data_IF_564350566560
#
_entry.id   IF_564350566560
#
_cell.length_a   1.000
_cell.length_b   1.000
_cell.length_c   1.000
_cell.angle_alpha   90.00
_cell.angle_beta   90.00
_cell.angle_gamma   90.00
#
_symmetry.space_group_name_H-M   'P 1'
#
loop_
_entity.id
_entity.type
_entity.pdbx_description
1 polymer ?
#
# COMPACT_ATOMS: atom_id res chain seq x y z
N UNK A 1 -11.26 -1.87 -8.70
CA UNK A 1 -10.89 -2.19 -7.19
C UNK A 1 -11.72 -1.49 -6.30
N UNK A 2 -12.21 -1.40 -5.43
CA UNK A 2 -12.79 -0.41 -4.59
C UNK A 2 -12.03 -0.29 -3.62
N UNK A 3 -11.88 1.32 -3.38
CA UNK A 3 -10.70 1.54 -1.99
C UNK A 3 -11.44 3.36 -1.70
N UNK A 4 -10.46 3.91 -1.12
CA UNK A 4 -10.90 5.22 -0.54
C UNK A 4 -10.82 4.75 0.54
N UNK A 5 -11.09 5.53 1.90
CA UNK A 5 -11.37 5.60 2.99
C UNK A 5 -11.87 4.24 3.57
N UNK A 6 -13.24 4.39 3.58
CA UNK A 6 -14.07 2.93 3.98
C UNK A 6 -14.91 3.22 2.31
N UNK A 7 -15.18 2.27 1.47
CA UNK A 7 -16.26 2.40 -0.02
C UNK A 7 -17.60 1.91 0.43
N UNK A 8 -17.58 1.33 1.35
CA UNK A 8 -19.14 1.11 2.11
C UNK A 8 -19.86 1.98 2.79
N UNK A 9 -19.47 3.64 3.19
CA UNK A 9 -19.95 4.06 3.56
C UNK A 9 -20.46 5.14 2.15
N UNK A 10 -20.29 4.77 1.21
CA UNK A 10 -20.88 5.77 -0.01
C UNK A 10 -22.35 4.86 -0.31
N UNK A 11 -23.56 5.70 -0.10
CA UNK A 11 -25.01 5.18 -0.44
C UNK A 11 -24.94 4.49 -1.35
N UNK A 12 -24.46 5.19 -2.86
CA UNK A 12 -24.29 4.05 -4.16
C UNK A 12 -23.47 2.69 -3.55
N UNK A 13 -22.82 2.03 -2.63
CA UNK A 13 -21.42 1.29 -3.06
C UNK A 13 -22.32 0.14 -3.59
N UNK A 14 -23.21 -0.31 -3.09
CA UNK A 14 -23.87 -1.85 -4.03
C UNK A 14 -24.25 -1.42 -5.46
N UNK A 15 -25.05 -0.60 -5.78
CA UNK A 15 -25.05 -0.36 -7.20
C UNK A 15 -24.00 -0.32 -7.76
N UNK A 16 -22.84 0.25 -7.51
CA UNK A 16 -21.24 0.24 -8.03
C UNK A 16 -21.17 -1.30 -8.78
N UNK A 17 -20.94 -2.04 -7.17
CA UNK A 17 -20.95 -3.57 -7.23
C UNK A 17 -21.81 -4.16 -8.80
N UNK A 18 -22.71 -3.59 -8.53
CA UNK A 18 -24.02 -4.40 -9.28
C UNK A 18 -23.57 -4.28 -11.17
N UNK A 19 -23.33 -2.69 -11.12
CA UNK A 19 -23.25 -2.12 -12.41
C UNK A 19 -22.05 -2.52 -13.05
N UNK A 20 -20.87 -2.56 -12.35
CA UNK A 20 -19.29 -3.16 -12.54
C UNK A 20 -19.88 -4.75 -13.10
N UNK A 21 -20.31 -5.87 -12.19
CA UNK A 21 -20.54 -6.65 -12.73
C UNK A 21 -21.70 -7.21 -14.09
N UNK A 22 -22.51 -5.93 -14.10
CA UNK A 22 -23.44 -6.46 -15.59
C UNK A 22 -22.57 -6.29 -16.41
N UNK A 23 -21.81 -5.31 -16.18
CA UNK A 23 -20.04 -5.09 -17.69
C UNK A 23 -19.52 -6.20 -17.33
N UNK A 24 -19.83 -7.37 -17.00
CA UNK A 24 -18.74 -8.58 -16.79
C UNK A 24 -17.46 -7.89 -15.92
N UNK A 25 -17.09 -7.23 -15.70
CA UNK A 25 -16.02 -6.52 -14.65
C UNK A 25 -15.77 -7.73 -13.52
N UNK A 26 -14.82 -7.51 -12.93
CA UNK A 26 -13.95 -8.56 -11.45
C UNK A 26 -14.61 -7.16 -10.16
N UNK A 27 -15.50 -7.18 -9.58
CA UNK A 27 -15.24 -6.49 -8.43
C UNK A 27 -14.90 -7.22 -7.26
N UNK A 28 -13.84 -6.50 -6.64
CA UNK A 28 -12.96 -6.54 -5.57
C UNK A 28 -12.84 -5.15 -4.70
N UNK A 29 -12.99 -5.27 -2.90
CA UNK A 29 -12.93 -4.50 -2.63
C UNK A 29 -11.41 -4.27 -1.39
N UNK A 30 -10.65 -3.18 -1.05
CA UNK A 30 -9.62 -3.22 -0.12
C UNK A 30 -10.33 -2.26 1.38
N UNK A 31 -10.78 -2.72 2.70
CA UNK A 31 -11.14 -2.25 3.41
C UNK A 31 -10.54 -2.29 5.32
N UNK A 32 -10.77 -1.38 6.04
CA UNK A 32 -9.70 -2.01 7.82
C UNK A 32 -10.76 -2.59 8.24
N UNK A 33 -12.27 -2.93 7.64
CA UNK A 33 -12.95 -4.37 8.24
C UNK A 33 -13.93 -3.29 9.15
N UNK A 34 -13.29 -2.57 9.58
CA UNK A 34 -14.37 -1.88 10.65
C UNK A 34 -16.33 -1.43 10.12
N UNK A 35 -17.23 -2.35 11.01
CA UNK A 35 -18.65 -2.08 10.24
C UNK A 35 -19.36 -2.92 9.48
N UNK A 36 -18.44 -3.83 9.05
CA UNK A 36 -18.71 -5.14 8.20
C UNK A 36 -19.17 -6.29 8.93
N UNK A 37 -20.96 -6.33 8.66
CA UNK A 37 -21.50 -6.60 10.11
C UNK A 37 -21.90 -8.41 9.13
N UNK A 38 -22.06 -9.38 9.22
CA UNK A 38 -23.24 -10.04 8.43
C UNK A 38 -24.29 -10.13 7.80
N UNK A 39 -25.06 -8.90 8.02
CA UNK A 39 -25.84 -8.24 6.89
C UNK A 39 -25.24 -7.68 5.85
N UNK A 40 -24.14 -6.61 5.72
CA UNK A 40 -23.33 -6.24 4.96
C UNK A 40 -22.65 -6.97 4.40
N UNK A 41 -22.16 -7.83 4.82
CA UNK A 41 -21.54 -9.03 3.87
C UNK A 41 -22.17 -10.14 2.86
N UNK A 42 -23.35 -10.32 3.16
CA UNK A 42 -24.45 -10.94 2.50
C UNK A 42 -24.84 -9.71 1.51
N UNK A 43 -24.88 -8.46 1.70
CA UNK A 43 -25.31 -7.68 0.57
C UNK A 43 -24.45 -7.34 -0.23
N UNK A 44 -22.73 -7.44 0.17
CA UNK A 44 -22.19 -7.44 -0.97
C UNK A 44 -21.69 -8.71 -1.45
N UNK A 45 -22.18 -9.71 -0.74
CA UNK A 45 -22.18 -11.07 -2.08
C UNK A 45 -22.81 -10.97 -2.98
N UNK A 46 -24.58 -10.73 -2.61
CA UNK A 46 -25.65 -10.24 -3.67
C UNK A 46 -25.70 -9.59 -5.01
N UNK A 47 -24.86 -7.99 -4.34
CA UNK A 47 -24.32 -7.64 -5.08
C UNK A 47 -23.19 -8.25 -6.68
N UNK A 48 -22.71 -9.43 -6.02
CA UNK A 48 -21.69 -10.00 -7.16
C UNK A 48 -20.36 -9.15 -6.05
N UNK A 49 -19.96 -8.84 -5.45
CA UNK A 49 -18.69 -8.37 -4.74
C UNK A 49 -17.45 -9.94 -4.61
N UNK A 50 -16.05 -10.06 -5.04
CA UNK A 50 -15.67 -11.61 -5.30
C UNK A 50 -14.72 -11.61 -4.22
N UNK A 51 -14.09 -10.46 -4.17
CA UNK A 51 -13.02 -10.33 -3.27
C UNK A 51 -12.94 -9.52 -2.60
N UNK A 52 -12.39 -9.79 -1.15
CA UNK A 52 -12.12 -8.65 0.02
C UNK A 52 -11.00 -8.32 0.70
N UNK A 53 -10.17 -7.85 0.60
CA UNK A 53 -8.94 -7.72 1.13
C UNK A 53 -8.97 -6.63 2.58
N UNK A 54 -8.83 -7.19 3.72
CA UNK A 54 -9.08 -6.37 4.72
C UNK A 54 -7.70 -6.33 5.26
N UNK A 55 -7.00 -4.97 5.93
CA UNK A 55 -5.92 -4.45 5.64
C UNK A 55 -5.90 -4.95 7.35
N UNK A 56 -4.71 -5.75 7.79
CA UNK A 56 -4.57 -6.11 9.24
C UNK A 56 -3.14 -5.68 9.79
N UNK A 57 -2.39 -4.37 10.38
CA UNK A 57 -1.42 -3.91 10.37
C UNK A 57 -0.34 -4.72 11.71
N UNK A 58 -0.90 -5.17 12.20
CA UNK A 58 -0.09 -6.15 13.47
C UNK A 58 -1.28 -7.21 14.31
N UNK A 59 -0.47 -7.52 15.61
CA UNK A 59 -0.74 -7.94 16.21
C UNK A 59 -2.01 -7.32 17.28
N UNK A 60 -3.14 -7.45 18.25
CA UNK A 60 -3.85 -6.69 18.31
C UNK A 60 -3.70 -5.27 18.95
N UNK A 61 -2.55 -4.97 19.52
CA UNK A 61 -2.42 -3.54 20.10
C UNK A 61 -1.65 -2.76 19.38
N UNK A 62 -0.96 -3.32 18.65
CA UNK A 62 -0.08 -2.84 17.25
C UNK A 62 -1.07 -2.28 16.26
N UNK A 63 -1.74 -3.32 15.94
CA UNK A 63 -2.63 -2.92 14.84
C UNK A 63 -3.83 -1.74 15.23
N UNK A 64 -4.39 -1.97 16.45
CA UNK A 64 -4.84 -0.98 17.32
C UNK A 64 -4.43 0.57 17.37
N UNK A 65 -3.07 0.57 17.61
CA UNK A 65 -2.45 2.04 17.79
C UNK A 65 -2.12 2.16 16.49
N UNK A 66 -1.88 1.60 15.16
CA UNK A 66 -1.90 1.98 14.30
C UNK A 66 -2.86 2.75 13.16
N UNK A 67 -4.01 2.12 13.78
CA UNK A 67 -5.56 2.28 13.26
C UNK A 67 -6.17 3.26 14.00
N UNK A 68 -5.44 4.06 15.37
CA UNK A 68 -5.84 4.81 16.23
C UNK A 68 -7.12 4.92 16.98
N UNK A 69 -7.65 3.21 17.06
CA UNK A 69 -8.41 3.05 17.27
C UNK A 69 -8.98 1.70 18.07
N UNK A 70 -9.07 1.48 19.26
CA UNK A 70 -9.15 0.18 20.24
C UNK A 70 -10.22 -0.42 19.37
N UNK A 71 -10.05 -2.28 19.45
CA UNK A 71 -10.86 -2.91 19.24
C UNK A 71 -10.84 -2.89 17.31
N UNK A 72 -10.28 -2.86 16.64
CA UNK A 72 -9.85 -2.32 15.31
C UNK A 72 -9.77 -3.47 14.79
N UNK A 73 -8.39 -4.29 15.35
CA UNK A 73 -8.23 -5.46 15.20
C UNK A 73 -9.02 -6.66 15.01
N UNK A 74 -9.88 -6.65 16.12
CA UNK A 74 -10.94 -7.84 16.27
C UNK A 74 -12.27 -7.72 15.09
N UNK A 75 -12.39 -6.16 15.13
CA UNK A 75 -13.31 -5.98 13.85
C UNK A 75 -13.08 -6.56 12.78
N UNK A 76 -11.54 -5.83 12.53
CA UNK A 76 -11.00 -6.37 11.30
C UNK A 76 -11.18 -8.13 11.29
N UNK A 77 -10.96 -8.74 12.23
CA UNK A 77 -10.73 -10.33 12.04
C UNK A 77 -12.61 -10.85 11.83
N UNK A 78 -13.47 -10.39 12.69
CA UNK A 78 -15.10 -10.49 12.37
C UNK A 78 -15.61 -9.79 11.09
N UNK A 79 -14.96 -8.52 10.56
CA UNK A 79 -14.81 -9.31 8.80
C UNK A 79 -15.02 -9.84 8.14
N UNK A 80 -13.22 -10.50 8.28
CA UNK A 80 -12.90 -11.73 7.63
C UNK A 80 -14.29 -12.68 7.55
N UNK A 81 -14.30 -12.95 9.00
CA UNK A 81 -15.34 -14.21 9.47
C UNK A 81 -16.58 -13.88 8.51
N UNK A 82 -17.24 -12.55 8.41
CA UNK A 82 -18.46 -12.39 8.03
C UNK A 82 -18.11 -12.84 6.41
N UNK A 83 -17.11 -12.00 5.52
CA UNK A 83 -17.08 -12.40 4.45
C UNK A 83 -17.26 -13.64 3.76
N UNK A 84 -16.06 -14.58 4.81
CA UNK A 84 -15.49 -15.67 4.64
C UNK A 84 -17.18 -16.41 4.58
N UNK A 85 -18.35 -16.17 5.52
CA UNK A 85 -19.55 -16.65 5.98
C UNK A 85 -20.46 -16.35 4.94
N UNK A 86 -20.27 -15.44 4.08
CA UNK A 86 -21.35 -15.00 2.81
C UNK A 86 -20.22 -15.51 1.75
N UNK A 87 -19.59 -16.38 1.52
CA UNK A 87 -19.13 -16.62 0.65
C UNK A 87 -18.33 -15.99 -0.25
N UNK A 88 -17.45 -14.85 0.43
CA UNK A 88 -17.14 -13.82 -0.53
C UNK A 88 -15.26 -14.43 0.08
N UNK A 89 -14.48 -14.54 -1.60
CA UNK A 89 -13.01 -15.09 -0.82
C UNK A 89 -12.76 -13.85 -0.45
N UNK A 90 -11.53 -14.13 0.69
CA UNK A 90 -11.02 -13.39 1.59
C UNK A 90 -9.21 -13.48 1.75
N UNK A 91 -8.84 -11.42 1.26
CA UNK A 91 -7.74 -11.45 1.62
C UNK A 91 -7.66 -10.53 2.75
N UNK A 92 -5.75 -10.25 3.13
CA UNK A 92 -5.29 -9.46 3.85
C UNK A 92 -4.28 -8.61 3.32
N UNK A 93 -4.46 -7.77 3.75
CA UNK A 93 -2.83 -6.48 3.54
C UNK A 93 -2.40 -6.34 4.71
N UNK A 94 -0.98 -5.94 4.92
CA UNK A 94 0.10 -5.42 6.13
C UNK A 94 0.70 -4.30 5.28
N UNK A 95 0.87 -3.05 6.01
CA UNK A 95 1.52 -2.19 5.95
C UNK A 95 2.66 -1.80 6.76
N UNK A 96 3.69 -2.75 6.36
CA UNK A 96 4.63 -3.43 7.13
C UNK A 96 5.61 -2.05 7.79
N UNK A 97 5.94 -1.19 8.73
CA UNK A 97 6.77 -0.48 9.40
C UNK A 97 7.70 -0.55 10.59
N UNK A 98 8.52 0.10 11.44
CA UNK A 98 9.35 -0.27 11.96
C UNK A 98 8.54 -0.55 13.53
N UNK A 99 7.48 -0.48 13.69
CA UNK A 99 6.39 -1.05 14.94
C UNK A 99 6.00 -2.15 14.56
N UNK A 100 6.06 -2.94 13.57
CA UNK A 100 5.37 -4.03 13.34
C UNK A 100 6.07 -4.45 12.36
N UNK A 101 7.34 -4.76 12.21
CA UNK A 101 8.42 -5.59 11.41
C UNK A 101 8.71 -6.87 12.28
N UNK A 102 8.58 -6.71 13.55
CA UNK A 102 8.82 -8.19 14.74
C UNK A 102 7.70 -8.95 14.67
N UNK A 103 6.60 -8.31 14.01
CA UNK A 103 5.29 -9.09 14.32
C UNK A 103 4.71 -10.12 13.19
N UNK A 104 5.63 -9.77 11.68
CA UNK A 104 5.18 -10.37 10.50
C UNK A 104 4.90 -11.91 10.58
N UNK A 105 5.39 -12.79 10.73
CA UNK A 105 5.37 -14.35 10.95
C UNK A 105 4.33 -15.04 11.83
N UNK A 106 3.97 -14.19 13.16
CA UNK A 106 2.53 -14.18 14.45
C UNK A 106 1.47 -14.27 13.92
N UNK A 107 1.73 -12.68 12.44
CA UNK A 107 0.65 -12.28 11.98
C UNK A 107 0.24 -13.27 10.91
N UNK A 108 0.94 -13.64 10.69
CA UNK A 108 0.55 -14.55 9.03
C UNK A 108 -0.08 -15.70 10.14
N UNK A 109 0.42 -16.61 11.49
CA UNK A 109 -0.39 -17.72 11.70
C UNK A 109 -2.04 -16.86 11.90
N UNK A 110 -1.81 -15.68 12.40
CA UNK A 110 -3.46 -15.36 12.66
C UNK A 110 -4.12 -15.35 11.30
N UNK A 111 -3.52 -15.41 10.60
CA UNK A 111 -4.16 -14.42 8.99
C UNK A 111 -4.79 -16.26 8.42
N UNK A 112 -3.80 -16.60 8.64
CA UNK A 112 -4.03 -18.53 8.05
C UNK A 112 -4.96 -18.87 8.45
N UNK A 113 -4.98 -18.36 9.93
CA UNK A 113 -5.95 -19.61 10.75
C UNK A 113 -7.17 -19.17 10.94
N UNK A 114 -7.58 -17.54 10.58
CA UNK A 114 -9.20 -16.78 9.64
C UNK A 114 -9.06 -17.40 8.40
N UNK A 115 -8.11 -18.03 8.16
CA UNK A 115 -8.76 -18.61 6.40
C UNK A 115 -8.95 -17.72 5.33
N UNK A 116 -7.38 -16.82 5.30
CA UNK A 116 -7.14 -16.12 3.81
C UNK A 116 -6.62 -16.76 2.63
N UNK A 117 -7.21 -16.28 1.62
CA UNK A 117 -6.45 -17.25 0.69
C UNK A 117 -5.36 -16.78 0.14
N UNK A 118 -5.01 -15.14 0.42
CA UNK A 118 -3.88 -14.39 -0.19
C UNK A 118 -3.80 -13.23 0.98
N UNK A 119 -2.27 -12.94 0.83
CA UNK A 119 -1.67 -11.91 1.74
C UNK A 119 -0.96 -10.98 1.27
N UNK A 120 -0.89 -9.54 1.33
CA UNK A 120 -0.14 -8.73 0.28
C UNK A 120 0.68 -8.10 1.14
N UNK A 121 1.94 -8.10 1.30
CA UNK A 121 2.86 -7.49 2.23
C UNK A 121 3.39 -5.72 1.65
N UNK A 122 3.51 -4.75 1.96
CA UNK A 122 3.98 -3.63 1.67
C UNK A 122 4.38 -2.50 2.61
N UNK A 123 5.07 -1.84 2.07
CA UNK A 123 6.03 -0.69 3.18
C UNK A 123 4.97 0.77 3.71
N UNK A 124 4.99 1.36 4.47
CA UNK A 124 4.81 2.35 4.48
C UNK A 124 5.35 3.16 4.35
N UNK A 125 4.52 4.21 3.18
CA UNK A 125 5.20 5.63 2.68
C UNK A 125 4.45 6.44 3.58
N UNK A 126 6.08 7.71 3.87
CA UNK A 126 5.62 8.91 4.36
C UNK A 126 4.26 9.59 3.81
N UNK A 127 2.96 9.36 3.96
CA UNK A 127 1.66 9.85 3.60
C UNK A 127 0.61 9.70 4.52
N UNK A 128 -0.58 10.67 4.51
CA UNK A 128 -1.32 10.89 5.78
C UNK A 128 -0.38 10.82 6.96
N UNK A 129 -1.11 9.70 8.16
CA UNK A 129 -0.62 9.92 9.53
C UNK A 129 0.77 9.38 9.33
N UNK A 130 1.52 9.39 8.40
CA UNK A 130 2.92 8.55 8.30
C UNK A 130 3.62 9.78 7.84
N UNK A 131 3.18 10.70 7.00
CA UNK A 131 3.55 11.84 6.67
C UNK A 131 4.84 12.51 7.40
N UNK A 132 4.58 12.91 8.49
CA UNK A 132 5.58 13.46 9.71
C UNK A 132 5.47 12.74 10.79
N UNK A 133 5.91 11.38 10.47
CA UNK A 133 6.30 10.17 11.46
C UNK A 133 7.74 9.35 11.16
N UNK A 134 8.62 10.19 10.81
CA UNK A 134 10.26 9.56 10.77
C UNK A 134 10.38 8.01 11.25
N UNK A 135 9.86 8.03 12.58
CA UNK A 135 9.73 6.82 13.38
C UNK A 135 9.26 5.43 13.02
N UNK A 136 8.11 5.79 12.16
CA UNK A 136 7.10 4.80 11.32
C UNK A 136 7.89 4.27 10.57
N UNK A 137 8.72 5.10 9.79
CA UNK A 137 8.94 4.20 8.55
C UNK A 137 10.10 3.60 8.27
N UNK A 138 10.29 2.31 7.98
CA UNK A 138 11.41 1.72 7.36
C UNK A 138 12.19 2.68 7.17
N UNK A 139 13.62 2.31 7.59
CA UNK A 139 14.88 2.82 6.96
C UNK A 139 15.39 2.09 5.58
N UNK A 140 15.87 2.27 4.52
CA UNK A 140 16.49 1.53 3.58
C UNK A 140 17.24 0.65 3.27
N UNK A 141 18.00 0.37 4.92
CA UNK A 141 18.72 -0.82 5.50
C UNK A 141 17.83 -2.01 6.26
N UNK A 142 16.46 -1.64 6.21
CA UNK A 142 15.63 -2.45 6.77
C UNK A 142 15.32 -3.59 6.32
N UNK A 143 15.50 -3.17 4.55
CA UNK A 143 14.73 -3.96 4.01
C UNK A 143 15.60 -5.58 3.48
N UNK A 144 17.10 -5.18 4.11
CA UNK A 144 17.97 -6.52 4.20
C UNK A 144 17.91 -7.59 5.23
N UNK A 145 16.93 -7.15 5.77
CA UNK A 145 16.14 -7.79 6.99
C UNK A 145 14.58 -8.52 6.55
N UNK A 146 13.92 -7.21 6.15
CA UNK A 146 12.83 -7.23 5.60
C UNK A 146 12.41 -8.45 4.29
N UNK A 147 12.93 -8.41 3.45
CA UNK A 147 12.70 -8.93 2.17
C UNK A 147 13.61 -10.40 2.34
N UNK A 148 14.59 -10.95 2.22
CA UNK A 148 14.31 -12.72 3.34
C UNK A 148 13.56 -13.11 4.19
N UNK A 149 12.70 -12.37 4.66
CA UNK A 149 11.78 -13.09 5.62
C UNK A 149 10.32 -12.90 5.02
N UNK A 150 10.02 -12.09 4.44
CA UNK A 150 8.79 -12.32 3.56
C UNK A 150 9.10 -13.16 2.01
N UNK A 151 10.61 -13.86 1.66
CA UNK A 151 10.55 -14.97 0.67
C UNK A 151 10.08 -15.94 1.55
N UNK A 152 10.63 -16.20 2.59
CA UNK A 152 11.01 -17.41 3.82
C UNK A 152 9.44 -18.02 3.94
N UNK A 153 8.51 -16.68 4.64
CA UNK A 153 7.11 -16.52 4.49
C UNK A 153 6.24 -17.22 3.39
N UNK A 154 6.44 -16.42 2.40
CA UNK A 154 5.66 -17.20 1.09
C UNK A 154 6.08 -18.40 0.71
N UNK A 155 7.45 -18.89 1.23
CA UNK A 155 7.65 -20.23 0.68
C UNK A 155 6.93 -21.01 1.18
N UNK A 156 6.73 -20.54 2.84
CA UNK A 156 5.97 -21.80 4.14
C UNK A 156 4.45 -21.67 3.87
N UNK A 157 4.03 -20.30 3.49
CA UNK A 157 2.30 -20.15 2.47
C UNK A 157 2.27 -20.63 1.76
N UNK A 158 2.67 -20.98 0.26
CA UNK A 158 2.44 -22.08 -0.41
C UNK A 158 2.23 -23.18 -0.17
N UNK A 159 3.11 -23.92 1.20
CA UNK A 159 2.57 -24.81 1.56
C UNK A 159 1.10 -24.61 2.38
N UNK A 160 0.76 -23.91 2.92
CA UNK A 160 -0.57 -23.90 3.01
C UNK A 160 -1.94 -23.48 2.23
N UNK A 161 -1.48 -23.09 1.44
CA UNK A 161 -2.04 -22.85 0.63
C UNK A 161 -2.36 -21.18 0.14
N UNK A 162 -1.78 -20.62 0.93
CA UNK A 162 -1.73 -19.16 0.63
C UNK A 162 -0.71 -18.70 -0.30
N UNK A 163 -1.72 -17.53 -1.61
CA UNK A 163 -0.79 -16.51 -1.80
C UNK A 163 -0.14 -15.55 -1.04
N UNK A 164 1.30 -15.22 -0.82
CA UNK A 164 1.92 -14.38 -0.29
C UNK A 164 2.23 -13.32 -1.63
N UNK A 165 2.29 -12.03 -1.88
CA UNK A 165 2.85 -11.51 -2.69
C UNK A 165 3.25 -9.85 -2.55
N UNK A 166 4.26 -9.50 -2.75
CA UNK A 166 4.89 -7.82 -2.36
C UNK A 166 3.72 -6.55 -3.21
N UNK A 167 3.72 -5.82 -2.18
CA UNK A 167 3.08 -4.51 -2.81
C UNK A 167 4.28 -3.90 -4.08
N UNK A 168 4.07 -3.28 -5.05
CA UNK A 168 4.80 -2.86 -6.03
C UNK A 168 5.91 -2.05 -5.38
N UNK A 169 6.13 -1.73 -4.13
CA UNK A 169 7.20 -0.91 -3.16
C UNK A 169 7.48 -1.85 -2.55
N UNK A 170 8.08 -2.70 -2.84
CA UNK A 170 8.74 -3.65 -1.84
C UNK A 170 9.54 -4.36 -3.17
N UNK A 171 11.36 -5.04 -2.54
CA UNK A 171 12.12 -5.64 -3.42
C UNK A 171 13.18 -4.62 -3.79
N UNK A 172 13.34 -5.32 -5.09
CA UNK A 172 13.87 -4.69 -6.55
C UNK A 172 15.10 -5.65 -6.63
N UNK A 173 15.67 -6.28 -7.61
CA UNK A 173 16.75 -6.71 -8.49
C UNK A 173 17.92 -7.45 -6.92
N UNK A 174 17.49 -7.80 -5.83
CA UNK A 174 18.60 -8.56 -5.22
C UNK A 174 18.19 -10.23 -5.27
N UNK A 175 18.87 -10.90 -4.63
CA UNK A 175 19.10 -12.30 -5.12
C UNK A 175 17.57 -13.21 -4.79
N UNK A 176 16.72 -12.55 -4.19
CA UNK A 176 15.36 -12.93 -3.54
C UNK A 176 14.36 -12.29 -4.77
N UNK A 177 14.80 -11.68 -5.45
CA UNK A 177 13.78 -11.06 -5.76
C UNK A 177 12.73 -11.82 -7.40
N UNK A 178 13.45 -13.22 -7.79
CA UNK A 178 12.61 -13.76 -8.77
C UNK A 178 11.47 -14.65 -7.56
N UNK A 179 12.28 -14.85 -6.22
CA UNK A 179 11.34 -16.06 -5.95
C UNK A 179 9.75 -14.66 -5.15
N UNK A 180 10.14 -13.60 -4.70
CA UNK A 180 9.38 -12.74 -4.37
C UNK A 180 8.40 -12.41 -5.79
N UNK A 181 8.81 -12.11 -6.54
CA UNK A 181 8.00 -11.92 -7.87
C UNK A 181 7.48 -12.53 -8.21
N UNK A 182 7.44 -13.66 -8.38
CA UNK A 182 6.92 -14.74 -9.24
C UNK A 182 5.60 -15.25 -8.79
N UNK A 183 4.67 -15.88 -9.25
CA UNK A 183 3.46 -16.79 -8.53
C UNK A 183 3.89 -17.90 -8.05
N UNK A 184 5.06 -18.58 -8.48
CA UNK A 184 5.25 -19.89 -7.36
C UNK A 184 6.81 -19.23 -7.15
N UNK A 185 7.57 -18.87 -5.59
CA UNK A 185 8.58 -18.87 -5.10
C UNK A 185 9.38 -19.52 -5.69
N UNK A 186 9.53 -20.63 -6.03
CA UNK A 186 10.46 -21.97 -6.51
C UNK A 186 10.98 -21.53 -8.14
N UNK A 187 10.03 -20.85 -8.92
CA UNK A 187 10.43 -21.02 -10.20
C UNK A 187 11.24 -19.72 -11.14
N UNK A 188 11.52 -18.63 -9.99
CA UNK A 188 12.51 -17.75 -9.90
C UNK A 188 12.74 -17.06 -11.64
N UNK A 189 11.41 -17.03 -11.94
CA UNK A 189 11.68 -16.61 -13.54
C UNK A 189 11.17 -14.89 -13.94
N UNK A 190 10.54 -14.23 -12.70
CA UNK A 190 9.89 -12.99 -12.96
C UNK A 190 10.54 -12.05 -11.99
N UNK A 191 10.73 -10.59 -12.45
CA UNK A 191 11.40 -9.79 -11.49
C UNK A 191 10.37 -8.17 -11.83
N UNK A 192 10.70 -7.68 -11.02
CA UNK A 192 9.62 -6.11 -11.61
C UNK A 192 10.41 -5.62 -12.43
N UNK A 193 9.96 -4.64 -13.57
CA UNK A 193 9.84 -4.32 -14.85
C UNK A 193 8.88 -3.14 -15.42
N UNK A 194 9.37 -1.76 -14.21
CA UNK A 194 9.21 -0.43 -14.14
C UNK A 194 7.84 -0.31 -13.60
N UNK A 195 7.11 0.97 -13.15
CA UNK A 195 6.10 0.92 -12.73
C UNK A 195 4.74 0.88 -13.76
N UNK A 196 3.79 0.22 -12.68
CA UNK A 196 2.31 0.11 -13.66
C UNK A 196 1.89 1.09 -14.50
N UNK A 197 1.57 2.26 -13.84
CA UNK A 197 0.51 3.30 -13.85
C UNK A 197 0.66 3.81 -14.78
N UNK A 198 -0.40 3.76 -15.15
CA UNK A 198 -0.80 4.88 -16.77
C UNK A 198 -0.33 3.11 -17.44
N UNK A 199 0.15 2.40 -17.75
CA UNK A 199 0.09 1.44 -18.53
C UNK A 199 -0.82 0.33 -18.43
N UNK A 200 -1.87 -0.57 -17.50
CA UNK A 200 -1.93 -0.85 -16.76
C UNK A 200 -3.08 -1.20 -15.62
N UNK A 201 -2.98 -0.06 -15.34
CA UNK A 201 -3.43 0.27 -13.97
C UNK A 201 -3.82 2.01 -14.32
N UNK A 202 -5.51 2.21 -13.99
CA UNK A 202 -5.94 4.03 -13.64
C UNK A 202 -6.70 4.09 -12.19
N UNK A 203 -6.81 5.40 -12.22
CA UNK A 203 -7.33 5.51 -10.62
C UNK A 203 -8.18 6.51 -10.92
N UNK A 204 -9.31 6.56 -10.37
CA UNK A 204 -10.45 7.11 -10.16
C UNK A 204 -10.73 7.71 -8.93
N UNK A 205 -10.61 9.22 -8.72
CA UNK A 205 -10.58 9.88 -6.89
C UNK A 205 -11.87 10.01 -7.19
N UNK A 206 -12.68 10.15 -5.77
CA UNK A 206 -14.30 10.65 -5.54
C UNK A 206 -14.84 12.05 -5.90
N UNK A 207 -13.77 12.54 -6.41
CA UNK A 207 -14.62 13.83 -7.38
C UNK A 207 -14.77 13.60 -8.55
N UNK A 208 -14.00 12.84 -9.29
CA UNK A 208 -14.13 12.12 -10.58
C UNK A 208 -12.69 12.44 -11.30
N UNK A 209 -11.27 13.12 -10.84
CA UNK A 209 -10.16 12.99 -11.27
C UNK A 209 -9.33 11.84 -11.55
N UNK A 210 -9.08 12.00 -12.30
CA UNK A 210 -7.99 10.40 -12.86
C UNK A 210 -6.63 10.71 -13.11
N UNK A 211 -6.15 9.61 -12.67
CA UNK A 211 -4.32 9.45 -12.58
C UNK A 211 -4.07 7.85 -13.05
N UNK A 212 -3.23 7.61 -13.25
CA UNK A 212 -2.49 6.68 -13.53
C UNK A 212 -2.27 5.48 -12.63
N UNK A 213 -1.93 5.72 -11.10
CA UNK A 213 -2.73 4.89 -10.09
C UNK A 213 -3.08 5.85 -9.06
N UNK A 214 -4.08 4.66 -7.98
CA UNK A 214 -4.56 5.25 -7.26
C UNK A 214 -4.12 6.48 -5.85
N UNK A 215 -2.93 5.60 -5.77
CA UNK A 215 -2.15 5.89 -4.89
C UNK A 215 -0.92 7.04 -5.28
N UNK A 216 -0.70 7.66 -6.51
CA UNK A 216 -0.01 9.06 -6.91
C UNK A 216 -0.15 10.13 -6.12
N UNK A 217 0.03 10.57 -6.09
CA UNK A 217 -0.33 12.34 -5.49
C UNK A 217 -0.91 12.75 -6.16
N UNK A 218 -2.09 13.42 -6.04
CA UNK A 218 -3.08 14.45 -6.76
C UNK A 218 -2.65 15.39 -7.66
N UNK A 219 -2.27 16.27 -6.63
CA UNK A 219 -1.34 17.91 -7.52
C UNK A 219 -0.65 17.67 -8.57
N UNK A 220 0.44 16.57 -8.79
CA UNK A 220 1.27 15.82 -9.86
C UNK A 220 0.45 15.07 -10.61
N UNK A 221 -0.11 13.79 -10.95
CA UNK A 221 -0.55 13.10 -11.59
C UNK A 221 -1.91 13.11 -11.74
N UNK A 222 -2.66 13.97 -11.81
CA UNK A 222 -4.07 13.98 -12.49
C UNK A 222 -4.54 14.64 -13.83
N UNK A 223 -4.85 13.78 -15.09
CA UNK A 223 -4.77 13.79 -16.47
C UNK A 223 -5.90 14.93 -16.63
N UNK A 224 -7.06 14.28 -15.89
CA UNK A 224 -8.00 15.22 -16.29
C UNK A 224 -9.64 14.71 -15.21
N UNK A 225 -10.40 14.52 -16.06
CA UNK A 225 -11.81 14.39 -15.01
C UNK A 225 -12.83 13.72 -15.78
N UNK A 226 -13.85 12.66 -14.86
CA UNK A 226 -14.25 11.94 -16.09
C UNK A 226 -15.65 12.62 -16.27
N UNK A 227 -16.13 13.65 -15.33
CA UNK A 227 -16.92 14.77 -15.59
C UNK A 227 -17.21 15.55 -16.83
N UNK A 228 -15.48 15.37 -17.78
CA UNK A 228 -15.66 16.66 -18.19
C UNK A 228 -14.84 15.73 -19.85
N UNK A 229 -13.86 14.89 -19.77
CA UNK A 229 -13.83 14.06 -20.88
C UNK A 229 -13.95 12.54 -20.65
N UNK A 230 -14.10 11.99 -22.05
CA UNK A 230 -14.44 10.24 -21.79
C UNK A 230 -12.80 10.15 -21.05
N UNK A 231 -12.82 8.73 -20.52
CA UNK A 231 -12.14 7.64 -19.84
C UNK A 231 -10.93 7.50 -20.62
N UNK A 232 -10.73 7.47 -22.18
CA UNK A 232 -10.44 6.84 -22.97
C UNK A 232 -9.88 8.57 -23.41
N UNK A 233 -10.23 9.07 -23.51
CA UNK A 233 -8.93 10.45 -23.87
C UNK A 233 -8.05 11.06 -23.19
N UNK A 234 -8.77 11.23 -21.88
CA UNK A 234 -7.85 11.14 -20.72
C UNK A 234 -6.89 10.00 -20.50
N UNK A 235 -7.07 8.91 -20.83
CA UNK A 235 -5.40 7.62 -20.90
C UNK A 235 -5.01 7.78 -22.14
N UNK A 236 -5.10 8.10 -23.34
CA UNK A 236 -4.75 8.34 -24.91
C UNK A 236 -3.72 9.15 -24.71
N UNK A 237 -4.72 10.96 -24.19
CA UNK A 237 -3.67 12.20 -24.23
C UNK A 237 -3.02 12.44 -23.25
N UNK A 238 -3.17 12.25 -21.75
CA UNK A 238 -2.95 13.01 -20.88
C UNK A 238 -1.41 12.32 -20.55
N UNK A 239 -0.31 13.40 -20.83
CA UNK A 239 0.93 13.16 -20.13
C UNK A 239 1.31 12.62 -18.79
N UNK A 240 0.82 13.14 -17.85
CA UNK A 240 0.27 12.91 -16.27
C UNK A 240 0.16 11.48 -16.06
N UNK A 241 -0.95 10.93 -17.20
CA UNK A 241 -1.07 9.10 -17.06
C UNK A 241 0.46 8.54 -17.87
N UNK A 242 0.80 9.06 -18.96
CA UNK A 242 1.40 8.38 -19.83
C UNK A 242 2.94 8.38 -18.90
N UNK A 243 3.54 9.00 -17.75
CA UNK A 243 4.30 9.47 -17.41
C UNK A 243 5.40 7.98 -17.42
N UNK A 244 4.96 7.12 -17.20
CA UNK A 244 5.72 5.59 -17.10
C UNK A 244 5.55 4.36 -18.44
N UNK A 245 4.55 4.90 -19.76
CA UNK A 245 4.53 4.02 -21.09
C UNK A 245 6.16 4.25 -21.24
N UNK A 246 6.75 4.92 -21.36
CA UNK A 246 8.34 5.21 -21.76
C UNK A 246 9.50 5.48 -20.87
N UNK A 247 10.78 5.42 -21.46
CA UNK A 247 11.76 5.39 -20.66
C UNK A 247 11.59 6.95 -19.78
N UNK A 248 11.96 6.78 -18.49
CA UNK A 248 11.42 7.82 -17.46
C UNK A 248 13.36 8.88 -17.01
N UNK A 249 13.27 9.26 -16.91
CA UNK A 249 13.94 10.34 -16.03
C UNK A 249 14.81 9.54 -15.00
N UNK A 250 15.54 9.11 -15.05
CA UNK A 250 16.54 8.55 -13.74
C UNK A 250 17.15 9.86 -13.14
N UNK A 251 17.82 9.61 -11.57
CA UNK A 251 18.46 10.83 -11.06
C UNK A 251 19.20 9.69 -9.33
N UNK A 252 20.24 10.30 -9.22
CA UNK A 252 20.80 9.78 -8.03
C UNK A 252 21.25 8.59 -8.35
N UNK A 253 21.39 7.56 -7.40
CA UNK A 253 21.85 6.12 -7.55
C UNK A 253 21.18 5.47 -8.61
N UNK A 254 19.55 5.58 -8.99
CA UNK A 254 19.32 4.80 -10.09
C UNK A 254 19.83 5.24 -11.48
N UNK A 255 20.36 6.54 -11.96
CA UNK A 255 20.88 7.00 -12.99
C UNK A 255 22.17 5.76 -13.74
N UNK A 256 22.78 5.60 -12.37
CA UNK A 256 23.77 4.91 -12.61
C UNK A 256 23.78 3.25 -12.63
N UNK A 257 22.70 2.91 -12.20
CA UNK A 257 22.12 1.27 -11.45
C UNK A 257 22.61 0.47 -12.85
N UNK A 258 22.96 -0.20 -12.75
CA UNK A 258 23.18 -1.68 -14.07
C UNK A 258 21.60 -2.32 -14.50
N UNK A 259 20.60 -1.88 -13.63
CA UNK A 259 18.98 -2.43 -13.65
C UNK A 259 17.88 -1.00 -14.23
N UNK A 260 18.55 0.04 -14.54
CA UNK A 260 17.93 1.45 -15.08
C UNK A 260 17.25 1.05 -16.11
N UNK A 261 17.52 0.21 -16.96
CA UNK A 261 16.45 0.08 -18.30
C UNK A 261 15.18 -0.54 -17.68
N UNK A 262 15.56 -1.62 -16.84
CA UNK A 262 14.39 -2.60 -16.92
C UNK A 262 13.79 -2.17 -15.19
N UNK A 263 14.29 -1.93 -14.42
CA UNK A 263 13.84 -1.35 -13.35
C UNK A 263 12.90 0.37 -13.48
N UNK A 264 13.58 1.10 -14.10
CA UNK A 264 12.95 2.55 -14.26
C UNK A 264 13.00 3.17 -12.66
N UNK A 265 13.95 3.24 -11.48
CA UNK A 265 13.73 3.76 -10.73
C UNK A 265 12.91 2.92 -9.86
N UNK A 266 12.28 2.00 -9.88
CA UNK A 266 11.70 1.55 -8.35
C UNK A 266 9.56 1.58 -8.78
N UNK A 267 8.90 1.72 -7.78
CA UNK A 267 7.82 2.36 -7.20
C UNK A 267 7.71 3.87 -7.47
N UNK A 268 7.06 4.46 -8.58
CA UNK A 268 7.04 5.97 -8.23
C UNK A 268 6.72 6.32 -7.39
N UNK A 269 5.67 5.88 -7.11
CA UNK A 269 4.69 6.80 -6.12
C UNK A 269 5.53 6.27 -4.62
N UNK A 270 6.28 5.40 -4.04
CA UNK A 270 7.17 5.53 -3.13
C UNK A 270 8.61 6.50 -2.88
N UNK A 271 8.50 6.35 -4.20
CA UNK A 271 10.23 7.78 -5.06
C UNK A 271 9.54 9.49 -4.59
N UNK A 272 8.42 9.56 -5.46
CA UNK A 272 7.55 10.84 -5.05
C UNK A 272 7.46 10.87 -3.72
N UNK A 273 6.38 9.91 -3.38
CA UNK A 273 6.24 9.85 -1.48
C UNK A 273 7.21 10.62 -1.01
N UNK A 274 8.78 10.09 -0.94
CA UNK A 274 9.96 10.42 -0.54
C UNK A 274 10.65 11.60 -0.52
N UNK A 275 10.83 11.83 -1.82
CA UNK A 275 11.71 12.74 -2.45
C UNK A 275 10.97 13.66 -3.41
N UNK A 276 9.50 14.23 -3.51
CA UNK A 276 9.05 14.93 -4.23
C UNK A 276 9.00 14.75 -5.70
N UNK A 277 9.64 13.61 -6.20
CA UNK A 277 9.71 13.14 -7.80
C UNK A 277 10.15 11.65 -8.09
N UNK A 278 9.35 11.07 -8.75
CA UNK A 278 10.03 9.29 -9.28
C UNK A 278 11.45 9.70 -9.84
N UNK A 279 11.77 8.35 -9.86
CA UNK A 279 12.95 8.01 -10.71
C UNK A 279 14.41 7.81 -9.43
N UNK A 280 14.62 7.80 -8.63
CA UNK A 280 15.64 6.90 -7.62
C UNK A 280 14.47 6.44 -6.12
N UNK A 281 13.82 5.81 -6.29
CA UNK A 281 13.48 4.98 -5.15
C UNK A 281 14.61 4.93 -4.13
N UNK A 282 14.46 5.01 -2.62
CA UNK A 282 15.33 4.59 -1.82
C UNK A 282 15.35 3.02 -1.14
N UNK A 283 13.96 2.71 -1.24
CA UNK A 283 13.46 1.48 -0.77
C UNK A 283 13.90 0.28 -1.79
N UNK A 284 15.25 0.34 -2.19
CA UNK A 284 15.39 -0.66 -2.26
C UNK A 284 16.88 -1.64 -2.40
N UNK A 285 15.85 -3.02 -2.30
CA UNK A 285 16.91 -4.13 -1.64
C UNK A 285 18.01 -3.92 -2.39
N UNK A 286 18.17 -4.38 -3.76
CA UNK A 286 19.59 -4.42 -4.54
C UNK A 286 20.55 -3.19 -3.73
N UNK A 287 19.74 -1.89 -3.90
CA UNK A 287 20.65 -0.78 -3.42
C UNK A 287 21.11 -0.84 -2.27
N UNK A 288 20.28 -1.36 -1.33
CA UNK A 288 20.80 -1.73 0.62
C UNK A 288 21.54 -2.64 0.40
N UNK A 289 21.73 -3.61 -0.30
CA UNK A 289 22.79 -4.68 -0.43
C UNK A 289 24.29 -4.09 -1.22
N UNK A 290 24.24 -3.26 -1.95
CA UNK A 290 25.24 -2.70 -2.50
C UNK A 290 25.76 -1.64 -1.65
N UNK A 291 25.68 -1.00 -0.69
CA UNK A 291 25.58 -0.22 -0.02
C UNK A 291 25.98 -0.94 1.43
N UNK A 292 25.48 -1.98 2.03
CA UNK A 292 26.29 -3.07 2.84
C UNK A 292 27.55 -3.56 2.98
N UNK A 293 27.71 -4.00 1.42
CA UNK A 293 29.43 -4.76 0.94
C UNK A 293 30.32 -3.29 0.99
N UNK A 294 29.68 -1.80 1.29
CA UNK A 294 31.13 -1.11 1.07
C UNK A 294 30.72 -0.50 2.69
N UNK A 295 30.36 -1.22 3.70
CA UNK A 295 29.97 -1.11 5.05
C UNK A 295 29.54 0.43 5.58
N UNK A 296 28.64 0.66 4.51
CA UNK A 296 27.47 1.88 4.45
C UNK A 296 26.00 1.49 4.52
N UNK A 297 25.54 2.25 4.88
CA UNK A 297 23.33 2.37 4.88
C UNK A 297 23.21 3.78 4.57
N UNK A 298 21.84 3.67 3.99
CA UNK A 298 21.25 4.79 3.70
C UNK A 298 20.28 5.37 4.60
N UNK A 299 20.49 6.15 5.21
CA UNK A 299 18.91 6.68 6.26
C UNK A 299 18.48 8.10 5.59
N UNK A 300 17.13 8.00 5.86
CA UNK A 300 16.21 9.01 5.37
C UNK A 300 15.60 10.25 6.31
N UNK A 301 16.55 11.02 5.96
CA UNK A 301 16.38 12.30 7.19
C UNK A 301 14.85 13.22 6.59
N UNK A 302 14.27 13.95 7.57
CA UNK A 302 13.38 14.46 7.24
C UNK A 302 13.68 15.95 6.67
N UNK A 303 13.07 16.93 5.77
CA UNK A 303 13.38 17.66 4.91
C UNK A 303 12.12 18.91 5.50
N UNK A 304 10.67 17.89 4.93
CA UNK A 304 10.05 18.67 4.79
C UNK A 304 8.95 18.37 5.75
N UNK A 305 7.79 19.05 6.07
CA UNK A 305 6.20 18.26 6.93
C UNK A 305 5.41 18.47 5.42
N UNK A 306 4.53 18.01 6.22
CA UNK A 306 3.35 17.47 5.22
C UNK A 306 2.19 19.18 5.15
N UNK A 307 1.69 19.41 4.51
CA UNK A 307 0.88 20.57 4.45
C UNK A 307 -0.52 20.19 4.94
N UNK A 308 -1.25 19.22 5.24
CA UNK A 308 -2.80 18.34 5.79
C UNK A 308 -2.98 18.36 4.71
N UNK A 309 -3.16 18.14 3.52
CA UNK A 309 -3.69 17.87 2.42
C UNK A 309 -4.20 16.60 2.17
N UNK A 310 -5.28 16.31 1.75
CA UNK A 310 -5.45 14.82 1.01
C UNK A 310 -4.25 14.44 -0.20
N UNK A 311 -3.75 13.02 0.25
CA UNK A 311 -2.44 12.75 -0.42
C UNK A 311 -1.11 13.86 -0.49
N UNK A 312 -1.03 14.43 0.51
CA UNK A 312 0.09 15.25 0.96
C UNK A 312 1.09 14.00 1.49
N UNK A 313 2.69 14.66 2.11
CA UNK A 313 3.64 14.04 2.23
C UNK A 313 4.79 14.22 2.78
N UNK A 314 5.60 14.25 3.69
CA UNK A 314 6.46 14.52 4.38
C UNK A 314 7.65 14.59 2.96
N UNK A 315 8.80 15.23 3.10
CA UNK A 315 9.73 15.43 1.98
C UNK A 315 11.19 14.98 3.04
N UNK A 316 11.77 14.01 2.33
CA UNK A 316 12.97 13.56 3.05
C UNK A 316 14.13 13.33 2.44
N UNK A 317 15.40 13.74 2.17
CA UNK A 317 16.74 13.41 1.96
C UNK A 317 17.33 11.79 2.55
N UNK A 318 18.28 11.55 1.49
CA UNK A 318 18.90 10.04 1.43
C UNK A 318 20.05 10.82 1.93
N UNK A 319 20.47 10.82 3.47
CA UNK A 319 21.96 10.43 3.88
C UNK A 319 22.48 8.81 3.62
N UNK A 320 24.10 9.03 3.71
CA UNK A 320 25.03 8.07 3.60
C UNK A 320 25.72 8.10 4.90
N UNK A 321 26.16 6.97 5.79
CA UNK A 321 26.82 6.48 7.18
C UNK A 321 27.11 5.48 6.99
N UNK A 322 28.09 5.02 8.06
CA UNK A 322 28.70 4.35 8.53
C UNK A 322 27.90 3.03 8.88
N UNK A 323 28.20 1.72 8.11
CA UNK A 323 26.68 0.32 8.64
C UNK A 323 26.22 0.25 9.66
N UNK A 324 27.12 0.41 11.04
CA UNK A 324 27.17 0.00 11.83
C UNK A 324 26.82 1.80 13.25
N UNK A 325 26.98 3.20 12.54
CA UNK A 325 26.38 3.65 13.02
C UNK A 325 25.06 3.21 13.78
N UNK A 326 25.14 4.46 15.35
CA UNK A 326 23.62 4.37 15.60
C UNK A 326 22.63 4.95 15.16
N UNK A 327 21.46 4.02 15.65
CA UNK A 327 20.26 4.02 15.10
C UNK A 327 19.78 5.34 15.60
N UNK A 328 19.43 6.32 15.47
CA UNK A 328 19.33 7.86 16.11
C UNK A 328 17.91 7.84 15.89
N UNK A 329 17.00 7.04 14.96
CA UNK A 329 15.29 7.20 14.97
C UNK A 329 14.55 6.74 16.01
N UNK A 330 14.58 7.13 16.36
CA UNK A 330 13.73 7.04 18.06
C UNK A 330 12.63 5.58 17.51
N UNK A 331 12.12 4.68 19.10
CA UNK A 331 11.27 3.51 18.75
C UNK A 331 10.21 3.89 18.76
N UNK A 332 9.62 3.49 18.00
CA UNK A 332 7.79 4.31 17.87
C UNK A 332 7.04 3.96 19.00
N UNK A 333 7.32 4.00 19.96
CA UNK A 333 6.52 3.78 21.45
C UNK A 333 5.48 5.07 21.18
N UNK A 334 5.92 6.07 20.92
CA UNK A 334 5.04 7.87 20.76
C UNK A 334 4.19 8.01 19.92
N UNK A 335 3.48 7.32 18.95
CA UNK A 335 2.88 8.13 17.02
C UNK A 335 2.05 7.67 17.03
N UNK A 336 0.93 7.37 18.00
CA UNK A 336 -0.93 7.20 17.94
C UNK A 336 -1.20 7.39 19.18
N UNK A 337 -1.80 8.32 19.46
CA UNK A 337 -3.10 8.33 20.82
C UNK A 337 -3.97 8.07 20.01
N UNK A 338 -4.31 6.70 20.78
CA UNK A 338 -5.75 6.50 20.72
C UNK A 338 -7.16 6.98 21.62
N UNK A 339 -7.16 7.78 20.41
CA UNK A 339 -8.62 8.48 20.98
C UNK A 339 -9.21 7.91 21.73
N UNK A 340 -10.02 8.34 22.81
CA UNK A 340 -11.32 8.16 23.31
C UNK A 340 -12.16 8.55 22.30
N UNK A 341 -13.39 7.73 22.48
CA UNK A 341 -14.52 7.77 21.47
C UNK A 341 -14.83 9.32 21.64
N UNK A 342 -14.83 9.94 20.32
CA UNK A 342 -15.63 11.41 20.16
C UNK A 342 -16.95 11.42 20.91
N UNK A 343 -17.20 12.16 21.60
CA UNK A 343 -18.80 12.00 21.52
C UNK A 343 -19.29 12.81 20.79
N UNK A 344 -20.56 12.05 19.98
CA UNK A 344 -21.10 12.41 18.50
C UNK A 344 -21.66 13.90 18.59
N UNK A 345 -20.68 14.74 17.96
CA UNK A 345 -21.68 15.65 17.68
C UNK A 345 -22.99 15.34 17.35
N UNK A 346 -23.93 15.96 17.61
CA UNK A 346 -25.23 15.99 17.51
C UNK A 346 -25.36 16.66 16.17
N UNK A 347 -26.13 15.61 15.11
CA UNK A 347 -26.37 15.82 13.47
C UNK A 347 -26.40 17.42 13.63
N UNK A 348 -25.91 18.30 12.69
CA UNK A 348 -25.55 19.74 12.26
C UNK A 348 -25.24 19.63 10.79
N UNK A 349 -26.17 18.75 10.09
CA UNK A 349 -25.94 18.30 8.30
C UNK A 349 -27.04 18.33 8.22
N UNK A 350 -28.49 19.39 8.97
CA UNK A 350 -29.95 19.03 8.02
C UNK A 350 -30.34 20.63 8.63
N UNK A 351 -29.90 21.93 8.20
CA UNK A 351 -29.99 22.67 8.07
C UNK A 351 -29.35 23.95 6.67
N UNK A 352 -30.53 24.01 5.78
CA UNK A 352 -30.22 24.99 4.62
C UNK A 352 -30.42 24.07 3.27
N UNK A 353 -31.64 23.84 2.92
CA UNK A 353 -32.28 24.08 1.68
C UNK A 353 -33.54 24.60 1.99
N UNK A 354 -34.15 25.43 1.74
CA UNK A 354 -35.06 26.64 2.04
C UNK A 354 -34.92 27.40 0.31
#
# INVERSE_FOLDING_TARGET
VLIGGEAYLHEGFLDVIRALRAEGMQASMTTGGLGVTAELARDMADAGLQLVSVSVDGLEETHDRQRARTGSFRAALDALRNLKAAGIATASNVNVNRGNLGELEALYEVLRDVGIRAWQVQITSPLGRAADRPEMLLQPWDLLDLVPRVVALKRRAKLDGVRVWPGNNLGYFGPEEGALRSADPDSSNEHWRGCQAGRFVLGIESDGAVKGCPSLQTASYVGGHVRERSIQSIWDESPELAFARGPRALHGYCAECAYADTCQGGCSFTAHSVLGKPGDNPYCYHRARVFRRQGLRERLVPTEAADGRPFDHGLYRVEREPFDAPDEVAPPERLVRIGRKPKRPEKAWRQDVG
#
